data_IF_394763931966
#
_entry.id   IF_394763931966
#
_cell.length_a   1.000
_cell.length_b   1.000
_cell.length_c   1.000
_cell.angle_alpha   90.00
_cell.angle_beta   90.00
_cell.angle_gamma   90.00
#
_symmetry.space_group_name_H-M   'P 1'
#
loop_
_entity.id
_entity.type
_entity.pdbx_description
1 polymer ?
#
# COMPACT_ATOMS: atom_id res chain seq x y z
N UNK A 1 48.99 4.35 2.70
CA UNK A 1 48.04 3.51 3.14
C UNK A 1 47.60 3.26 4.49
N UNK A 2 46.09 4.50 5.10
CA UNK A 2 45.37 4.28 5.97
C UNK A 2 44.72 5.77 5.88
N UNK A 3 43.75 5.77 5.28
CA UNK A 3 42.49 6.90 5.29
C UNK A 3 41.97 6.89 6.36
N UNK A 4 42.16 7.13 7.83
CA UNK A 4 41.12 7.79 8.61
C UNK A 4 39.62 8.44 8.01
N UNK A 5 38.50 7.24 8.19
CA UNK A 5 37.33 7.59 7.76
C UNK A 5 36.89 8.95 8.79
N UNK A 6 37.10 10.25 7.99
CA UNK A 6 36.40 11.32 9.68
C UNK A 6 35.02 10.81 9.11
N UNK A 7 34.69 10.34 10.77
CA UNK A 7 33.16 10.66 11.42
C UNK A 7 32.60 11.70 11.20
N UNK A 8 31.98 11.87 10.05
CA UNK A 8 31.09 13.25 10.10
C UNK A 8 30.01 12.45 10.74
N UNK A 9 30.28 12.94 12.22
CA UNK A 9 29.31 12.89 13.29
C UNK A 9 28.15 13.82 13.31
N UNK A 10 27.43 13.97 12.53
CA UNK A 10 26.16 14.87 12.07
C UNK A 10 25.67 14.26 13.07
N UNK A 11 24.84 15.29 14.24
CA UNK A 11 24.16 14.71 15.64
C UNK A 11 23.05 14.34 14.77
N UNK A 12 22.64 12.65 14.17
CA UNK A 12 21.69 11.62 13.78
C UNK A 12 20.72 11.97 14.98
N UNK A 13 19.60 13.33 15.25
CA UNK A 13 18.45 13.54 15.43
C UNK A 13 17.95 11.92 15.28
N UNK A 14 18.15 11.14 16.99
CA UNK A 14 16.91 10.32 16.62
C UNK A 14 15.12 10.91 16.68
N UNK A 15 14.85 10.45 16.05
CA UNK A 15 13.25 10.61 15.03
C UNK A 15 12.86 10.71 16.71
N UNK A 16 11.79 11.55 17.38
CA UNK A 16 10.65 11.47 18.17
C UNK A 16 9.69 10.14 17.81
N UNK A 17 10.08 8.90 19.32
CA UNK A 17 9.51 7.72 19.11
C UNK A 17 8.06 8.05 19.56
N UNK A 18 7.11 8.44 18.03
CA UNK A 18 6.07 8.64 17.96
C UNK A 18 5.25 7.80 18.99
N UNK A 19 4.72 7.69 19.94
CA UNK A 19 3.59 7.07 21.11
C UNK A 19 2.59 6.14 19.95
N UNK A 20 2.25 5.27 20.33
CA UNK A 20 1.12 4.19 19.74
C UNK A 20 -0.19 5.10 19.86
N UNK A 21 -0.19 5.91 20.51
CA UNK A 21 -1.32 6.76 20.68
C UNK A 21 -1.37 8.36 19.50
N UNK A 22 -0.19 8.50 18.83
CA UNK A 22 0.10 9.78 18.22
C UNK A 22 -0.06 8.60 16.82
N UNK A 23 0.16 7.90 16.78
CA UNK A 23 0.17 7.07 15.79
C UNK A 23 -1.62 6.99 15.33
N UNK A 24 -2.35 5.67 16.50
CA UNK A 24 -3.83 6.18 16.21
C UNK A 24 -4.23 7.33 16.06
N UNK A 25 -3.64 8.56 16.12
CA UNK A 25 -4.14 10.10 16.27
C UNK A 25 -4.78 9.90 14.91
N UNK A 26 -3.72 9.31 13.75
CA UNK A 26 -3.44 9.97 12.64
C UNK A 26 -4.59 8.85 11.61
N UNK A 27 -5.12 8.05 12.32
CA UNK A 27 -6.75 7.58 11.72
C UNK A 27 -7.67 8.33 11.44
N UNK A 28 -7.89 9.63 12.99
CA UNK A 28 -8.65 10.16 13.08
C UNK A 28 -9.52 10.82 11.97
N UNK A 29 -8.55 10.83 10.36
CA UNK A 29 -9.23 12.00 9.64
C UNK A 29 -9.60 10.83 8.75
N UNK A 30 -9.09 9.74 8.52
CA UNK A 30 -10.21 8.62 7.92
C UNK A 30 -11.44 8.87 7.85
N UNK A 31 -12.00 9.07 8.63
CA UNK A 31 -13.70 9.35 8.27
C UNK A 31 -14.30 10.75 7.39
N UNK A 32 -12.81 11.73 7.43
CA UNK A 32 -13.48 12.73 7.22
C UNK A 32 -12.87 12.67 5.15
N UNK A 33 -11.89 11.88 5.05
CA UNK A 33 -11.70 11.56 3.69
C UNK A 33 -12.67 10.53 2.91
N UNK A 34 -13.17 9.41 3.87
CA UNK A 34 -14.16 8.72 3.08
C UNK A 34 -15.51 9.28 3.19
N UNK A 35 -15.80 10.44 3.81
CA UNK A 35 -17.06 11.13 3.42
C UNK A 35 -16.96 12.22 2.20
N UNK A 36 -15.29 12.66 2.05
CA UNK A 36 -15.02 13.35 0.83
C UNK A 36 -15.28 12.18 -0.48
N UNK A 37 -14.90 11.21 -0.54
CA UNK A 37 -15.04 10.10 -1.52
C UNK A 37 -16.44 9.71 -1.76
N UNK A 38 -17.56 10.11 -1.12
CA UNK A 38 -18.86 9.78 -0.73
C UNK A 38 -19.54 10.84 -1.81
N UNK A 39 -18.71 12.15 -1.26
CA UNK A 39 -19.21 13.42 -1.70
C UNK A 39 -19.34 13.47 -3.24
N UNK A 40 -17.98 12.50 -4.01
CA UNK A 40 -17.59 13.05 -5.31
C UNK A 40 -18.22 12.08 -6.03
N UNK A 41 -18.26 10.26 -5.81
CA UNK A 41 -19.58 9.44 -6.24
C UNK A 41 -20.27 8.43 -5.68
N UNK A 42 -21.37 8.58 -5.27
CA UNK A 42 -21.42 7.51 -4.11
C UNK A 42 -21.90 6.17 -4.82
N UNK A 43 -21.73 6.04 -6.20
CA UNK A 43 -22.49 4.85 -7.01
C UNK A 43 -20.92 4.10 -6.77
N UNK A 44 -19.87 4.63 -7.38
CA UNK A 44 -18.92 4.23 -7.40
C UNK A 44 -18.49 3.63 -6.20
N UNK A 45 -18.86 4.16 -4.99
CA UNK A 45 -18.09 3.96 -4.06
C UNK A 45 -18.99 2.79 -3.20
N UNK A 46 -20.18 3.09 -2.92
CA UNK A 46 -20.40 1.69 -2.89
C UNK A 46 -20.46 0.49 -3.98
N UNK A 47 -20.51 0.48 -4.84
CA UNK A 47 -20.04 -0.35 -6.03
C UNK A 47 -17.93 -0.92 -5.81
N UNK A 48 -17.47 0.19 -5.30
CA UNK A 48 -16.08 -0.57 -4.91
C UNK A 48 -16.37 -1.62 -3.35
N UNK A 49 -16.89 -0.68 -2.66
CA UNK A 49 -17.36 -1.86 -1.07
C UNK A 49 -18.03 -2.71 -1.35
N UNK A 50 -18.52 -2.69 -2.55
CA UNK A 50 -19.47 -4.22 -2.85
C UNK A 50 -18.40 -5.40 -3.40
N UNK A 51 -17.56 -5.05 -4.00
CA UNK A 51 -16.65 -5.79 -4.90
C UNK A 51 -15.63 -5.76 -3.75
N UNK A 52 -15.25 -5.50 -2.59
CA UNK A 52 -13.99 -5.38 -2.03
C UNK A 52 -14.93 -6.64 -0.98
N UNK A 53 -15.91 -6.85 -0.67
CA UNK A 53 -16.81 -7.45 0.25
C UNK A 53 -16.79 -9.19 -0.91
N UNK A 54 -17.13 -8.81 -2.06
CA UNK A 54 -17.35 -10.00 -2.13
C UNK A 54 -15.55 -10.63 -2.43
N UNK A 55 -14.75 -10.04 -3.01
CA UNK A 55 -13.06 -10.34 -3.21
C UNK A 55 -12.66 -10.76 -1.54
N UNK A 56 -13.24 -10.61 -0.19
CA UNK A 56 -12.64 -10.82 1.11
C UNK A 56 -13.46 -12.32 1.09
N UNK A 57 -14.57 -12.35 1.13
CA UNK A 57 -14.94 -14.33 0.81
C UNK A 57 -14.38 -15.11 0.09
N UNK A 58 -13.56 -14.80 -0.82
CA UNK A 58 -13.04 -15.79 -2.17
C UNK A 58 -12.40 -16.36 -1.39
N UNK A 59 -10.93 -16.05 -0.49
CA UNK A 59 -9.90 -17.36 -0.11
C UNK A 59 -10.61 -18.15 0.52
N UNK A 60 -11.86 -17.90 1.71
CA UNK A 60 -12.59 -18.66 2.51
C UNK A 60 -13.43 -19.41 1.44
N UNK A 61 -13.79 -19.43 0.54
CA UNK A 61 -14.38 -20.09 -0.40
C UNK A 61 -13.30 -21.00 -1.67
N UNK A 62 -12.38 -20.45 -1.94
CA UNK A 62 -11.16 -21.33 -2.47
C UNK A 62 -10.70 -22.43 -1.40
N UNK A 63 -10.16 -22.07 0.13
CA UNK A 63 -10.19 -22.90 0.90
C UNK A 63 -10.90 -24.23 0.96
N UNK A 64 -12.49 -23.63 1.10
CA UNK A 64 -13.26 -24.62 1.28
C UNK A 64 -13.61 -25.87 -0.10
N UNK A 65 -13.39 -25.12 -1.50
CA UNK A 65 -13.07 -26.10 -2.72
C UNK A 65 -11.87 -26.73 -2.68
N UNK A 66 -10.80 -26.16 -2.00
CA UNK A 66 -9.79 -27.28 -2.18
C UNK A 66 -10.32 -28.19 -0.96
N UNK A 67 -10.26 -28.27 -0.04
CA UNK A 67 -10.70 -29.07 0.99
C UNK A 67 -11.56 -30.28 0.50
N UNK A 68 -13.11 -29.81 -0.55
CA UNK A 68 -13.97 -30.53 -1.41
C UNK A 68 -12.80 -31.43 -2.08
N UNK A 69 -11.62 -31.31 -2.90
CA UNK A 69 -10.67 -31.46 -3.56
C UNK A 69 -10.08 -32.70 -3.18
N UNK A 70 -9.42 -32.55 -2.03
CA UNK A 70 -8.54 -33.06 -0.77
C UNK A 70 -9.32 -34.86 -0.39
N UNK A 71 -10.75 -34.45 -0.12
CA UNK A 71 -11.48 -35.02 0.63
C UNK A 71 -12.10 -36.20 -0.24
N UNK A 72 -12.45 -35.78 -1.73
CA UNK A 72 -12.53 -36.53 -3.04
C UNK A 72 -11.31 -37.60 -3.48
N UNK A 73 -10.13 -36.50 -3.25
CA UNK A 73 -9.25 -37.50 -3.67
C UNK A 73 -8.96 -38.85 -2.86
N UNK A 74 -8.82 -38.38 -1.47
CA UNK A 74 -9.09 -39.26 -0.20
C UNK A 74 -9.92 -40.46 -0.70
N UNK A 75 -10.87 -40.38 -0.94
CA UNK A 75 -12.60 -41.37 -1.11
C UNK A 75 -11.79 -42.09 -2.34
N UNK A 76 -11.50 -41.34 -3.22
CA UNK A 76 -10.66 -42.13 -4.37
C UNK A 76 -9.98 -43.07 -4.52
N UNK A 77 -9.02 -42.41 -3.68
CA UNK A 77 -7.87 -43.63 -2.88
C UNK A 77 -7.89 -44.74 -2.21
N UNK A 78 -8.62 -44.23 -1.43
CA UNK A 78 -9.41 -45.66 -0.54
C UNK A 78 -10.26 -46.48 -1.28
N UNK A 79 -11.19 -46.19 -2.03
CA UNK A 79 -11.87 -47.08 -2.65
C UNK A 79 -10.79 -47.73 -3.94
N UNK A 80 -10.52 -46.95 -4.75
CA UNK A 80 -9.34 -47.31 -6.00
C UNK A 80 -8.32 -48.17 -5.54
N UNK A 81 -8.38 -49.74 -5.12
CA UNK A 81 -7.21 -50.62 -4.95
C UNK A 81 -7.02 -51.40 -5.97
N UNK A 82 -7.53 -50.53 -7.27
CA UNK A 82 -7.59 -51.23 -8.82
C UNK A 82 -8.44 -50.36 -9.62
N UNK A 83 -7.67 -50.08 -10.62
CA UNK A 83 -8.21 -49.78 -12.55
C UNK A 83 -9.28 -48.53 -12.08
N UNK A 84 -8.18 -47.55 -12.25
CA UNK A 84 -8.50 -46.14 -12.14
C UNK A 84 -9.32 -45.22 -12.82
N UNK A 85 -9.37 -45.72 -14.58
CA UNK A 85 -9.78 -45.28 -15.37
C UNK A 85 -11.24 -44.95 -16.13
N UNK A 86 -11.99 -45.77 -15.34
CA UNK A 86 -13.67 -45.63 -15.69
C UNK A 86 -14.33 -45.77 -14.61
N UNK A 87 -14.06 -44.50 -13.82
CA UNK A 87 -15.07 -44.45 -12.80
C UNK A 87 -15.64 -42.71 -12.39
N UNK A 88 -16.59 -42.98 -12.19
CA UNK A 88 -17.47 -41.45 -12.28
C UNK A 88 -17.27 -39.99 -11.26
N UNK A 89 -16.38 -40.81 -10.34
CA UNK A 89 -15.47 -40.05 -9.71
C UNK A 89 -14.05 -39.53 -10.00
N UNK A 90 -13.70 -39.81 -11.10
CA UNK A 90 -13.25 -38.99 -11.53
C UNK A 90 -13.77 -37.62 -12.87
N UNK A 91 -14.36 -37.94 -12.85
CA UNK A 91 -15.67 -36.52 -13.40
C UNK A 91 -15.99 -35.73 -12.55
N UNK A 92 -15.85 -36.00 -11.30
CA UNK A 92 -16.48 -35.30 -9.92
C UNK A 92 -15.23 -34.35 -9.65
N UNK A 93 -13.73 -34.65 -9.28
CA UNK A 93 -12.64 -34.48 -9.04
C UNK A 93 -12.14 -33.06 -10.14
N UNK A 94 -12.35 -33.41 -11.70
CA UNK A 94 -12.42 -32.95 -12.43
C UNK A 94 -13.28 -31.71 -12.70
N UNK A 95 -14.39 -31.74 -11.99
CA UNK A 95 -15.15 -30.85 -11.92
C UNK A 95 -15.38 -29.80 -10.77
N UNK A 96 -14.53 -30.24 -9.64
CA UNK A 96 -14.21 -29.13 -8.71
C UNK A 96 -12.91 -28.55 -9.04
N UNK A 97 -11.53 -29.06 -9.71
CA UNK A 97 -10.84 -28.24 -9.62
C UNK A 97 -10.84 -27.13 -10.99
N UNK A 98 -11.79 -27.67 -12.09
CA UNK A 98 -12.70 -26.30 -13.18
C UNK A 98 -12.96 -24.92 -11.91
N UNK A 99 -14.38 -25.94 -10.87
CA UNK A 99 -14.61 -24.42 -9.97
C UNK A 99 -13.32 -23.87 -9.87
N UNK A 100 -12.44 -24.53 -9.09
CA UNK A 100 -11.23 -23.59 -8.61
C UNK A 100 -10.48 -23.05 -9.43
N UNK A 101 -10.49 -23.46 -10.57
CA UNK A 101 -10.16 -22.58 -12.06
C UNK A 101 -10.77 -21.55 -12.19
N UNK A 102 -11.67 -21.59 -12.05
CA UNK A 102 -13.09 -20.21 -12.19
C UNK A 102 -13.32 -19.19 -11.14
N UNK A 103 -12.92 -19.96 -10.05
CA UNK A 103 -12.48 -19.12 -8.65
C UNK A 103 -11.40 -18.44 -8.61
N UNK A 104 -10.28 -18.65 -9.34
CA UNK A 104 -9.45 -18.45 -9.60
C UNK A 104 -9.32 -16.83 -10.17
N UNK A 105 -9.77 -17.58 -11.65
CA UNK A 105 -10.19 -16.53 -12.96
C UNK A 105 -10.90 -15.21 -11.88
N UNK A 106 -11.73 -15.46 -11.59
CA UNK A 106 -13.07 -14.62 -11.02
C UNK A 106 -12.58 -13.69 -9.99
N UNK A 107 -11.59 -14.43 -9.25
CA UNK A 107 -10.52 -13.66 -8.35
C UNK A 107 -9.32 -12.75 -8.59
N UNK A 108 -9.14 -13.20 -9.92
CA UNK A 108 -7.88 -11.88 -10.61
C UNK A 108 -9.05 -11.07 -11.51
N UNK A 109 -10.26 -11.15 -11.58
CA UNK A 109 -11.02 -10.07 -12.66
C UNK A 109 -11.42 -8.93 -11.74
N UNK A 110 -11.95 -9.92 -10.15
CA UNK A 110 -12.41 -8.52 -9.15
C UNK A 110 -11.42 -7.98 -8.73
N UNK A 111 -9.91 -8.63 -8.27
CA UNK A 111 -8.86 -7.76 -7.78
C UNK A 111 -8.64 -6.51 -9.17
N UNK A 112 -8.66 -6.99 -10.91
CA UNK A 112 -8.50 -5.82 -11.80
C UNK A 112 -9.94 -4.61 -11.66
N UNK A 113 -10.84 -5.20 -11.42
CA UNK A 113 -11.96 -4.46 -11.39
C UNK A 113 -12.22 -3.66 -10.20
N UNK A 114 -11.67 -4.07 -8.71
CA UNK A 114 -11.64 -3.11 -8.00
C UNK A 114 -10.24 -1.98 -7.93
N UNK A 115 -8.95 -2.58 -8.72
CA UNK A 115 -7.87 -1.68 -9.42
C UNK A 115 -8.62 -0.46 -10.09
N UNK A 116 -9.40 -1.04 -11.13
CA UNK A 116 -10.04 0.12 -12.28
C UNK A 116 -11.05 1.17 -11.16
N UNK A 117 -11.43 0.31 -10.58
CA UNK A 117 -12.86 1.63 -9.89
C UNK A 117 -11.92 2.19 -8.69
N UNK A 118 -10.88 1.90 -8.07
CA UNK A 118 -10.01 2.52 -7.23
C UNK A 118 -9.59 3.66 -8.00
N UNK A 119 -8.86 3.58 -9.32
CA UNK A 119 -8.11 4.60 -10.28
C UNK A 119 -8.77 5.88 -10.95
N UNK A 120 -10.46 5.47 -10.74
CA UNK A 120 -11.32 6.10 -11.52
C UNK A 120 -12.08 7.01 -10.31
N UNK A 121 -11.97 6.47 -8.76
CA UNK A 121 -12.12 7.25 -7.74
C UNK A 121 -11.27 8.08 -7.19
N UNK A 122 -9.78 7.85 -7.68
CA UNK A 122 -8.40 8.44 -7.45
C UNK A 122 -8.85 9.63 -8.31
N UNK A 123 -9.01 9.34 -9.24
CA UNK A 123 -9.26 10.70 -10.40
C UNK A 123 -10.16 11.86 -10.29
N UNK A 124 -11.33 11.09 -9.72
CA UNK A 124 -12.62 12.05 -9.56
C UNK A 124 -12.35 13.05 -8.26
N UNK A 125 -11.24 12.01 -6.97
CA UNK A 125 -11.25 13.19 -5.83
C UNK A 125 -9.96 14.07 -6.23
N UNK A 126 -8.96 13.66 -7.35
CA UNK A 126 -8.21 14.67 -7.44
C UNK A 126 -8.47 15.77 -8.24
N UNK A 127 -9.70 15.60 -8.80
CA UNK A 127 -10.62 16.76 -9.85
C UNK A 127 -10.57 17.55 -9.08
N UNK A 128 -11.81 16.93 -8.17
CA UNK A 128 -12.90 17.37 -6.72
C UNK A 128 -12.08 18.45 -5.91
N UNK A 129 -10.57 17.98 -5.63
CA UNK A 129 -9.57 18.61 -4.73
C UNK A 129 -8.92 20.18 -5.59
N UNK A 130 -8.39 19.64 -7.22
CA UNK A 130 -7.79 20.34 -7.74
C UNK A 130 -8.89 21.73 -8.14
N UNK A 131 -10.30 21.19 -8.59
CA UNK A 131 -11.30 22.45 -8.23
C UNK A 131 -11.26 23.24 -7.41
N UNK A 132 -11.04 22.76 -5.94
CA UNK A 132 -11.42 23.65 -4.91
C UNK A 132 -10.16 24.67 -4.77
N UNK A 133 -9.30 24.13 -5.16
CA UNK A 133 -8.00 24.34 -4.94
C UNK A 133 -8.01 25.65 -5.81
N UNK A 134 -8.76 25.87 -6.88
CA UNK A 134 -8.18 26.62 -8.11
C UNK A 134 -9.65 27.80 -7.77
N UNK A 135 -10.26 27.18 -7.07
CA UNK A 135 -11.62 28.58 -6.99
C UNK A 135 -11.21 29.15 -5.44
N UNK A 136 -9.77 28.27 -4.30
CA UNK A 136 -9.84 29.24 -3.22
C UNK A 136 -8.60 30.36 -3.89
N UNK A 137 -7.60 29.63 -4.82
CA UNK A 137 -6.53 30.81 -5.09
C UNK A 137 -7.42 31.81 -5.43
N UNK A 138 -8.20 31.99 -6.42
CA UNK A 138 -8.89 32.94 -6.71
C UNK A 138 -9.59 33.92 -6.10
N UNK A 139 -10.44 33.48 -5.15
CA UNK A 139 -10.61 34.11 -3.95
C UNK A 139 -9.73 35.13 -3.01
N UNK A 140 -8.20 34.61 -3.11
CA UNK A 140 -7.25 35.12 -2.40
C UNK A 140 -6.84 36.62 -2.96
N UNK A 141 -6.13 37.20 -2.09
CA UNK A 141 -5.66 38.17 -2.54
C UNK A 141 -4.47 38.52 -2.75
N UNK A 142 -3.51 39.28 -3.95
CA UNK A 142 -2.24 38.98 -4.26
C UNK A 142 -1.23 38.94 -3.30
N UNK A 143 -1.39 39.90 -2.16
CA UNK A 143 -0.79 39.99 -1.01
C UNK A 143 -0.17 38.85 0.29
N UNK A 144 -1.47 37.44 -0.02
CA UNK A 144 -1.10 36.26 0.09
C UNK A 144 -0.31 35.47 -0.42
N UNK A 145 -0.12 35.67 -1.70
CA UNK A 145 0.90 35.17 -2.58
C UNK A 145 1.86 35.30 -2.40
N UNK A 146 2.41 36.87 -1.80
CA UNK A 146 3.81 36.87 -1.80
C UNK A 146 4.25 36.28 -0.06
N UNK A 147 3.40 36.21 0.67
CA UNK A 147 3.55 35.32 1.68
C UNK A 147 4.36 33.62 1.44
N UNK A 148 5.58 33.43 2.21
CA UNK A 148 6.31 32.26 1.56
C UNK A 148 5.69 31.25 2.42
N UNK A 149 5.01 31.22 3.87
CA UNK A 149 4.16 30.63 4.11
C UNK A 149 3.07 29.87 3.76
N UNK A 150 2.19 31.23 3.27
CA UNK A 150 1.57 30.44 2.51
C UNK A 150 1.33 29.85 1.22
N UNK A 151 1.87 30.36 0.46
CA UNK A 151 2.64 29.72 -0.66
C UNK A 151 3.19 28.35 -0.74
N UNK A 152 3.68 27.78 0.43
CA UNK A 152 4.53 26.66 0.48
C UNK A 152 2.98 25.69 0.96
N UNK A 153 2.38 26.26 2.04
CA UNK A 153 0.84 25.39 1.90
C UNK A 153 0.09 25.11 1.35
N UNK A 154 -0.24 26.12 0.11
CA UNK A 154 -0.60 25.71 -1.21
C UNK A 154 -0.09 24.81 -1.88
N UNK A 155 1.22 24.92 -1.66
CA UNK A 155 2.17 23.90 -2.88
C UNK A 155 2.16 22.44 -1.99
N UNK A 156 1.91 22.21 -0.88
CA UNK A 156 1.76 20.99 -0.08
C UNK A 156 0.74 20.46 -0.39
N UNK A 157 -0.72 21.15 -0.33
CA UNK A 157 -2.04 20.87 -0.84
C UNK A 157 -2.04 20.23 -2.09
N UNK A 158 -1.13 20.93 -2.88
CA UNK A 158 -1.39 20.97 -4.50
C UNK A 158 -0.72 19.18 -4.90
N UNK A 159 0.50 19.15 -3.89
CA UNK A 159 1.46 18.10 -4.35
C UNK A 159 0.83 16.74 -3.37
N UNK A 160 0.35 16.99 -2.40
CA UNK A 160 -0.53 16.24 -1.23
C UNK A 160 -1.42 15.34 -1.51
N UNK A 161 -2.40 16.63 -2.65
CA UNK A 161 -3.43 16.12 -3.39
C UNK A 161 -3.35 14.32 -4.45
N UNK A 162 -2.93 14.63 -4.60
CA UNK A 162 -2.23 13.29 -5.39
C UNK A 162 -1.76 12.33 -4.29
N UNK A 163 -0.95 12.57 -3.59
CA UNK A 163 -0.54 11.27 -2.79
C UNK A 163 -1.61 10.54 -2.04
N UNK A 164 -2.43 11.26 -1.49
CA UNK A 164 -3.57 10.64 -0.80
C UNK A 164 -4.44 9.87 -1.68
N UNK A 165 -4.26 10.00 -3.05
CA UNK A 165 -5.41 8.64 -3.64
C UNK A 165 -4.88 6.97 -3.78
N UNK A 166 -3.18 7.25 -3.36
CA UNK A 166 -2.62 5.82 -3.27
C UNK A 166 -2.84 5.33 -1.57
N UNK A 167 -2.94 6.35 -0.86
CA UNK A 167 -3.23 6.20 0.51
C UNK A 167 -4.69 5.49 0.84
N UNK A 168 -5.99 5.92 0.33
CA UNK A 168 -6.96 5.88 0.06
C UNK A 168 -7.58 4.17 -0.45
N UNK A 169 -6.85 3.95 -1.50
CA UNK A 169 -6.63 2.45 -2.00
C UNK A 169 -5.77 1.53 -0.98
N UNK A 170 -5.17 1.54 -0.47
CA UNK A 170 -4.39 1.42 0.80
C UNK A 170 -5.63 0.74 2.07
N UNK A 171 -5.82 2.12 2.71
CA UNK A 171 -6.77 1.97 3.78
C UNK A 171 -8.14 1.27 3.04
N UNK A 172 -8.63 1.50 1.95
CA UNK A 172 -9.48 0.50 2.00
C UNK A 172 -9.15 -0.93 1.52
N UNK A 173 -8.05 -1.37 1.31
CA UNK A 173 -7.59 -2.42 1.18
C UNK A 173 -7.01 -3.26 2.49
N UNK A 174 -6.59 -2.73 3.17
CA UNK A 174 -6.48 -2.44 4.97
C UNK A 174 -7.71 -3.47 5.21
N UNK A 175 -9.08 -2.45 5.11
CA UNK A 175 -10.29 -2.99 5.54
C UNK A 175 -10.91 -4.12 4.83
N UNK A 176 -10.84 -4.40 3.42
CA UNK A 176 -10.67 -5.75 3.02
C UNK A 176 -10.00 -7.16 3.53
N UNK A 177 -9.32 -6.52 3.82
CA UNK A 177 -8.04 -7.88 4.64
C UNK A 177 -8.34 -7.67 5.85
N UNK A 178 -8.72 -6.74 6.55
CA UNK A 178 -9.30 -6.92 7.96
C UNK A 178 -10.45 -8.00 7.98
N UNK A 179 -11.36 -7.74 7.04
CA UNK A 179 -12.62 -8.94 6.57
C UNK A 179 -12.51 -10.03 6.37
N UNK A 180 -11.17 -10.45 5.71
CA UNK A 180 -10.81 -11.34 5.28
C UNK A 180 -10.21 -12.10 5.92
N UNK A 181 -9.32 -11.49 6.70
CA UNK A 181 -9.05 -12.10 8.12
C UNK A 181 -9.97 -12.60 9.19
N UNK A 182 -11.08 -11.95 8.97
CA UNK A 182 -12.09 -12.06 10.22
C UNK A 182 -13.13 -13.43 9.98
N UNK A 183 -12.78 -13.39 8.64
CA UNK A 183 -13.92 -14.75 7.84
C UNK A 183 -12.72 -15.86 7.55
N UNK A 184 -11.48 -15.60 7.79
CA UNK A 184 -10.90 -17.29 7.46
C UNK A 184 -10.64 -17.46 9.42
N UNK A 185 -10.29 -16.75 10.13
CA UNK A 185 -10.59 -16.79 11.24
C UNK A 185 -11.46 -17.32 12.46
N UNK A 186 -12.74 -16.80 11.87
CA UNK A 186 -14.14 -17.76 12.31
C UNK A 186 -14.09 -19.18 11.57
N UNK A 187 -13.76 -19.17 10.35
CA UNK A 187 -14.10 -20.63 9.83
C UNK A 187 -12.83 -21.77 10.55
N UNK A 188 -11.73 -21.30 11.47
CA UNK A 188 -10.86 -21.92 11.52
C UNK A 188 -11.27 -22.06 13.41
N UNK A 189 -11.87 -21.13 13.50
CA UNK A 189 -12.31 -21.30 15.26
C UNK A 189 -13.75 -22.50 14.68
N UNK A 190 -14.73 -22.61 13.95
CA UNK A 190 -15.62 -23.45 13.93
C UNK A 190 -14.58 -25.15 13.56
N UNK A 191 -13.97 -24.95 13.14
CA UNK A 191 -12.49 -26.02 12.78
C UNK A 191 -12.15 -27.04 13.74
N UNK A 192 -11.19 -25.81 14.68
CA UNK A 192 -10.45 -26.14 15.66
C UNK A 192 -9.83 -24.98 16.48
N UNK A 193 -10.53 -24.78 17.60
CA UNK A 193 -9.95 -23.56 18.50
C UNK A 193 -8.45 -23.37 18.65
N UNK A 194 -7.87 -24.64 18.51
CA UNK A 194 -6.32 -24.93 19.15
C UNK A 194 -5.53 -24.14 17.91
N UNK A 195 -6.19 -24.39 16.53
CA UNK A 195 -5.05 -23.91 15.57
C UNK A 195 -4.89 -22.62 15.94
N UNK A 196 -6.13 -21.69 16.15
CA UNK A 196 -5.99 -20.36 16.20
C UNK A 196 -4.87 -20.07 17.81
N UNK A 197 -5.02 -20.60 18.73
CA UNK A 197 -4.16 -20.17 19.62
C UNK A 197 -2.65 -20.74 19.31
N UNK A 198 -1.94 -21.60 18.34
CA UNK A 198 -0.92 -21.76 17.61
C UNK A 198 -0.91 -20.93 16.52
N UNK A 199 -1.82 -20.44 15.75
CA UNK A 199 -1.27 -19.54 14.56
C UNK A 199 -0.99 -18.06 16.08
N UNK A 200 -1.63 -17.79 16.80
CA UNK A 200 -1.39 -16.59 17.93
C UNK A 200 0.07 -16.72 18.50
N UNK A 201 0.28 -17.76 18.76
CA UNK A 201 2.09 -17.92 19.18
C UNK A 201 2.96 -17.76 18.33
N UNK A 202 2.63 -18.24 16.99
CA UNK A 202 4.03 -17.43 15.79
C UNK A 202 3.64 -16.41 15.41
N UNK A 203 2.25 -15.79 15.34
CA UNK A 203 2.29 -14.43 14.76
C UNK A 203 2.69 -13.47 16.03
N UNK A 204 2.20 -13.84 17.01
CA UNK A 204 2.44 -12.68 17.57
C UNK A 204 4.29 -11.92 17.87
N UNK A 205 5.20 -12.81 17.99
CA UNK A 205 6.86 -12.83 18.00
C UNK A 205 7.49 -12.55 16.91
N UNK A 206 6.55 -12.70 15.55
CA UNK A 206 6.76 -12.20 14.08
C UNK A 206 6.06 -10.74 13.88
N UNK A 207 5.31 -10.62 14.60
CA UNK A 207 4.71 -8.90 14.82
C UNK A 207 5.62 -7.99 15.82
N UNK A 208 5.97 -8.43 16.71
CA UNK A 208 7.12 -8.17 17.59
C UNK A 208 8.49 -7.56 16.77
N UNK A 209 8.87 -8.91 16.45
CA UNK A 209 9.80 -8.44 15.47
C UNK A 209 10.05 -7.63 14.70
N UNK A 210 9.11 -7.73 13.45
CA UNK A 210 8.71 -6.97 12.69
C UNK A 210 8.50 -5.27 13.10
N UNK A 211 7.86 -5.35 13.76
CA UNK A 211 7.76 -4.07 14.45
C UNK A 211 8.90 -3.11 15.03
N UNK A 212 9.31 -3.76 15.61
CA UNK A 212 10.83 -3.46 15.91
C UNK A 212 12.09 -3.04 14.85
N UNK A 213 11.99 -4.16 13.63
CA UNK A 213 12.42 -3.65 12.49
C UNK A 213 12.14 -2.42 11.57
N UNK A 214 10.98 -2.47 11.67
CA UNK A 214 9.99 -1.34 10.70
C UNK A 214 10.27 0.09 11.80
N UNK A 215 10.60 -0.10 13.13
CA UNK A 215 11.08 1.16 14.15
C UNK A 215 12.43 1.77 13.30
N UNK A 216 13.44 0.29 13.43
CA UNK A 216 15.02 0.79 13.20
C UNK A 216 15.14 1.58 11.78
N UNK A 217 13.89 0.31 11.08
CA UNK A 217 14.23 1.14 9.23
C UNK A 217 13.69 2.63 9.16
N UNK A 218 13.06 2.71 9.91
CA UNK A 218 12.34 4.29 9.99
C UNK A 218 13.79 5.14 10.35
N UNK A 219 14.47 4.79 11.50
CA UNK A 219 14.67 5.86 12.32
C UNK A 219 15.99 5.95 11.16
N UNK A 220 16.32 4.98 10.77
CA UNK A 220 17.44 5.24 9.67
C UNK A 220 17.30 5.56 8.62
N UNK A 221 15.96 6.09 7.93
CA UNK A 221 15.49 6.35 6.79
C UNK A 221 15.66 8.14 7.27
N UNK A 222 15.07 7.96 8.44
CA UNK A 222 14.98 9.77 8.87
C UNK A 222 16.09 10.45 8.97
N UNK A 223 17.21 9.27 9.57
CA UNK A 223 18.60 9.71 9.67
C UNK A 223 19.27 10.58 8.41
N UNK A 224 19.11 10.25 7.40
CA UNK A 224 19.24 9.88 6.01
C UNK A 224 18.65 10.91 5.13
N UNK A 225 17.62 11.81 5.94
CA UNK A 225 16.95 12.47 5.09
C UNK A 225 17.84 14.03 4.67
N UNK A 226 18.57 14.25 5.18
CA UNK A 226 19.65 15.27 4.87
C UNK A 226 20.48 14.99 3.96
N UNK A 227 21.16 13.88 3.80
CA UNK A 227 22.13 13.34 2.44
C UNK A 227 20.94 13.23 1.38
N UNK A 228 19.93 12.39 1.64
CA UNK A 228 18.77 12.11 0.33
C UNK A 228 18.34 13.63 -0.23
N UNK A 229 18.10 14.24 0.83
CA UNK A 229 17.86 15.98 0.35
C UNK A 229 18.86 16.55 -0.77
N UNK A 230 20.03 16.20 -0.19
CA UNK A 230 21.44 16.83 -0.94
C UNK A 230 21.38 16.10 -2.08
N UNK A 231 21.60 14.90 -2.33
CA UNK A 231 21.46 13.78 -3.49
C UNK A 231 20.46 14.07 -4.36
N UNK A 232 19.36 14.54 -4.23
CA UNK A 232 18.24 15.38 -4.68
C UNK A 232 18.34 16.87 -5.39
N UNK A 233 18.91 17.60 -4.59
CA UNK A 233 19.35 18.79 -4.76
C UNK A 233 20.22 18.40 -6.05
N UNK A 234 21.65 17.78 -5.56
CA UNK A 234 22.65 17.51 -6.73
C UNK A 234 21.86 17.11 -7.57
N UNK A 235 20.97 16.12 -8.47
CA UNK A 235 20.55 15.56 -9.35
C UNK A 235 19.47 16.77 -10.02
N UNK A 236 18.70 17.73 -9.11
CA UNK A 236 17.88 18.56 -9.66
C UNK A 236 18.98 19.49 -10.56
N UNK A 237 20.65 20.02 -9.72
CA UNK A 237 20.61 21.40 -9.99
C UNK A 237 21.86 20.75 -11.19
N UNK A 238 22.22 19.75 -11.43
CA UNK A 238 22.99 19.07 -12.22
C UNK A 238 22.63 18.74 -13.48
N UNK A 239 20.74 18.15 -13.59
CA UNK A 239 20.36 17.41 -14.70
C UNK A 239 19.24 18.33 -15.10
N UNK A 240 18.63 19.42 -14.53
CA UNK A 240 17.49 19.89 -14.62
C UNK A 240 17.84 21.29 -15.82
N UNK A 241 16.50 21.39 -16.30
CA UNK A 241 16.92 22.40 -17.59
C UNK A 241 16.61 24.18 -17.39
N UNK A 242 16.23 24.46 -16.11
CA UNK A 242 16.56 25.41 -15.37
C UNK A 242 17.84 25.83 -15.12
N UNK A 243 18.81 24.93 -14.89
CA UNK A 243 19.86 25.47 -14.53
C UNK A 243 21.00 24.64 -15.35
N UNK A 244 20.44 23.82 -16.34
CA UNK A 244 21.38 23.28 -17.86
C UNK A 244 22.16 24.59 -18.22
N UNK A 245 22.01 25.61 -18.37
CA UNK A 245 22.49 26.89 -18.81
C UNK A 245 23.74 27.44 -17.99
N UNK A 246 23.49 27.28 -17.09
CA UNK A 246 24.53 27.76 -15.82
C UNK A 246 25.36 26.66 -15.95
N UNK A 247 25.70 25.41 -15.56
CA UNK A 247 26.06 23.81 -15.59
C UNK A 247 27.03 23.80 -17.13
N UNK A 248 26.55 24.30 -18.13
CA UNK A 248 26.95 24.30 -19.08
C UNK A 248 28.02 25.12 -19.62
N UNK A 249 27.47 26.66 -19.03
CA UNK A 249 28.26 27.86 -19.34
C UNK A 249 30.16 27.50 -18.11
N UNK A 250 29.33 27.69 -17.33
CA UNK A 250 30.27 27.35 -15.91
C UNK A 250 31.07 25.84 -16.00
N UNK A 251 30.77 24.92 -16.71
CA UNK A 251 31.24 23.49 -17.08
C UNK A 251 31.43 22.55 -15.55
N UNK A 252 30.04 23.10 -14.93
CA UNK A 252 29.97 22.46 -13.82
C UNK A 252 29.61 20.95 -13.79
N UNK A 253 29.15 20.23 -14.62
CA UNK A 253 28.94 18.37 -14.91
C UNK A 253 29.73 17.51 -13.87
N UNK A 254 30.91 18.23 -14.06
CA UNK A 254 31.98 16.89 -13.61
C UNK A 254 31.95 17.46 -11.94
N UNK A 255 31.88 18.51 -11.25
CA UNK A 255 31.28 18.85 -10.11
C UNK A 255 30.47 18.26 -9.44
N UNK A 256 29.48 18.31 -9.97
CA UNK A 256 27.75 17.47 -9.61
C UNK A 256 28.52 16.64 -9.39
N UNK A 257 28.79 15.47 -10.54
CA UNK A 257 29.16 14.09 -10.56
C UNK A 257 29.88 13.52 -9.96
N UNK A 258 30.88 14.58 -9.47
CA UNK A 258 31.63 14.08 -7.74
C UNK A 258 31.00 13.92 -7.22
N UNK A 259 30.54 15.05 -6.59
CA UNK A 259 29.81 15.37 -5.48
C UNK A 259 29.46 14.25 -5.00
N UNK A 260 28.17 13.61 -6.15
CA UNK A 260 27.03 12.50 -6.18
C UNK A 260 27.37 11.29 -5.79
N UNK A 261 28.32 11.03 -6.53
CA UNK A 261 29.28 9.92 -6.36
C UNK A 261 29.86 9.91 -5.10
N UNK A 262 30.47 10.72 -4.22
CA UNK A 262 31.12 10.74 -3.45
C UNK A 262 29.92 10.52 -2.23
N UNK A 263 28.13 11.30 -2.17
CA UNK A 263 27.44 11.28 -1.10
C UNK A 263 26.69 9.45 -1.01
N UNK A 264 26.46 8.80 -2.62
CA UNK A 264 26.11 7.93 -2.81
C UNK A 264 26.80 6.40 -2.10
#
# INVERSE_FOLDING_TARGET
>A
MKQRRKNTSGTHRVPPDLDFRERLGALRNLPEFFRLIWSCNRLLAVFNILLRVVRASLPLTMLYVGKLIIDEIVLISVTAGGSAVENPDMSILTTFVLIELGLAVFSDLLGRGIALVDSLLGDLVSHEISLRLIHQSARLDLESFEDSEFYDKLERARRQASSRILLMSQALTQLQDSITVFFLAAALITFNPWLLLLLAITLIPAFLGETHFNSQSYSLMYGWTQERRELDYLRFAGASDETAKEVKIFGLSDFFGKRFQKLA
#
